data_IF_200242922543
#
_entry.id   IF_200242922543
#
_cell.length_a   1.000
_cell.length_b   1.000
_cell.length_c   1.000
_cell.angle_alpha   90.00
_cell.angle_beta   90.00
_cell.angle_gamma   90.00
#
_symmetry.space_group_name_H-M   'P 1'
#
loop_
_entity.id
_entity.type
_entity.pdbx_description
1 polymer ?
#
# COMPACT_ATOMS: atom_id res chain seq x y z
N UNK A 1 -43.13 -19.00 42.54
CA UNK A 1 -41.37 -19.20 41.49
C UNK A 1 -41.74 -17.80 41.02
N UNK A 2 -40.65 -16.57 40.94
CA UNK A 2 -40.33 -15.36 40.57
C UNK A 2 -40.01 -15.76 38.74
N UNK A 3 -40.74 -14.23 37.94
CA UNK A 3 -40.17 -14.45 36.66
C UNK A 3 -39.29 -14.58 36.24
N UNK A 4 -38.74 -15.67 35.12
CA UNK A 4 -37.78 -16.32 34.52
C UNK A 4 -37.14 -17.34 35.51
N UNK A 5 -37.09 -17.71 36.50
CA UNK A 5 -36.51 -18.71 37.05
C UNK A 5 -36.98 -20.00 36.94
N UNK A 6 -36.09 -21.12 36.38
CA UNK A 6 -35.94 -22.15 35.96
C UNK A 6 -35.53 -23.58 36.98
N UNK A 7 -34.56 -22.97 37.59
CA UNK A 7 -34.33 -23.89 38.75
C UNK A 7 -33.95 -23.04 40.33
N UNK A 8 -33.44 -23.97 41.18
CA UNK A 8 -33.25 -23.04 42.22
C UNK A 8 -32.22 -21.83 42.31
N UNK A 9 -31.55 -22.28 41.43
CA UNK A 9 -29.80 -21.46 41.18
C UNK A 9 -29.98 -21.48 40.11
N UNK A 10 -30.97 -21.65 38.85
CA UNK A 10 -30.69 -21.12 36.89
C UNK A 10 -32.02 -20.20 36.61
N UNK A 11 -31.68 -19.25 36.01
CA UNK A 11 -32.78 -18.34 35.90
C UNK A 11 -32.33 -18.06 34.46
N UNK A 12 -33.27 -17.42 33.52
CA UNK A 12 -33.43 -17.17 32.38
C UNK A 12 -32.42 -16.20 31.47
N UNK A 13 -31.78 -15.19 32.54
CA UNK A 13 -30.68 -13.96 32.00
C UNK A 13 -29.48 -14.88 31.85
N UNK A 14 -29.07 -15.90 33.43
CA UNK A 14 -27.91 -16.70 33.67
C UNK A 14 -27.78 -17.54 32.23
N UNK A 15 -28.84 -18.06 31.70
CA UNK A 15 -28.58 -19.39 30.39
C UNK A 15 -28.24 -18.17 29.28
N UNK A 16 -29.40 -17.14 28.63
CA UNK A 16 -28.75 -16.19 28.16
C UNK A 16 -27.33 -15.53 28.05
N UNK A 17 -26.95 -15.44 29.04
CA UNK A 17 -25.10 -15.04 29.09
C UNK A 17 -24.39 -16.07 28.91
N UNK A 18 -24.80 -17.74 28.93
CA UNK A 18 -23.99 -18.44 28.81
C UNK A 18 -23.88 -18.57 27.02
N UNK A 19 -25.43 -18.75 26.80
CA UNK A 19 -25.66 -18.70 25.09
C UNK A 19 -24.94 -17.88 24.68
N UNK A 20 -24.55 -16.64 24.99
CA UNK A 20 -23.75 -15.62 24.75
C UNK A 20 -22.48 -15.81 24.30
N UNK A 21 -21.54 -16.58 25.85
CA UNK A 21 -20.11 -16.57 25.53
C UNK A 21 -20.29 -17.75 24.51
N UNK A 22 -20.49 -18.73 24.45
CA UNK A 22 -21.01 -19.72 23.65
C UNK A 22 -20.70 -19.10 22.12
N UNK A 23 -21.73 -18.77 22.15
CA UNK A 23 -21.58 -17.72 20.56
C UNK A 23 -20.49 -16.70 20.23
N UNK A 24 -19.76 -16.28 21.18
CA UNK A 24 -18.62 -15.25 21.28
C UNK A 24 -17.83 -15.94 21.17
N UNK A 25 -17.31 -17.09 22.05
CA UNK A 25 -15.95 -18.03 21.94
C UNK A 25 -16.44 -18.82 19.78
N UNK A 26 -17.45 -18.94 19.96
CA UNK A 26 -17.28 -19.60 18.41
C UNK A 26 -17.20 -18.17 17.15
N UNK A 27 -17.66 -16.99 17.39
CA UNK A 27 -17.56 -16.05 16.41
C UNK A 27 -15.54 -15.57 16.95
N UNK A 28 -15.23 -15.72 17.97
CA UNK A 28 -13.46 -15.62 17.72
C UNK A 28 -12.68 -16.67 17.10
N UNK A 29 -13.39 -17.95 16.81
CA UNK A 29 -13.16 -19.06 16.33
C UNK A 29 -13.23 -18.91 14.65
N UNK A 30 -14.09 -18.39 14.62
CA UNK A 30 -14.69 -17.78 12.74
C UNK A 30 -13.72 -16.74 12.89
N UNK A 31 -13.42 -15.64 13.51
CA UNK A 31 -12.78 -14.71 12.64
C UNK A 31 -11.43 -14.84 12.32
N UNK A 32 -10.78 -15.80 13.73
CA UNK A 32 -9.42 -16.35 13.59
C UNK A 32 -9.20 -17.30 12.38
N UNK A 33 -9.99 -18.15 12.43
CA UNK A 33 -10.18 -18.73 10.92
C UNK A 33 -9.67 -18.39 9.81
N UNK A 34 -10.84 -17.53 9.64
CA UNK A 34 -10.97 -16.37 8.59
C UNK A 34 -10.13 -15.33 8.27
N UNK A 35 -9.12 -14.83 8.98
CA UNK A 35 -7.94 -13.88 9.15
C UNK A 35 -6.85 -15.04 8.69
N UNK A 36 -6.40 -16.04 8.40
CA UNK A 36 -5.88 -16.38 7.92
C UNK A 36 -5.50 -16.85 6.19
N UNK A 37 -6.28 -16.39 5.43
CA UNK A 37 -6.83 -15.89 3.92
C UNK A 37 -5.28 -15.72 3.30
N UNK A 38 -4.81 -14.46 4.13
CA UNK A 38 -3.44 -13.96 3.57
C UNK A 38 -2.31 -14.34 4.19
N UNK A 39 -1.13 -14.40 3.94
CA UNK A 39 0.23 -14.35 4.58
C UNK A 39 0.25 -15.38 5.56
N UNK A 40 -0.62 -16.10 5.47
CA UNK A 40 -0.54 -18.07 5.98
C UNK A 40 0.16 -18.63 5.08
N UNK A 41 0.64 -20.08 5.22
CA UNK A 41 0.91 -20.21 6.65
C UNK A 41 2.40 -19.86 7.16
N UNK A 42 2.32 -18.93 8.24
CA UNK A 42 3.37 -18.58 8.91
C UNK A 42 5.29 -19.06 8.53
N UNK A 43 5.83 -18.10 8.36
CA UNK A 43 6.90 -18.92 7.83
C UNK A 43 8.33 -18.96 9.11
N UNK A 44 8.77 -19.81 9.66
CA UNK A 44 10.16 -19.46 10.59
C UNK A 44 11.14 -20.18 9.99
N UNK A 45 12.04 -19.33 9.95
CA UNK A 45 13.58 -19.86 10.02
C UNK A 45 14.43 -20.53 11.34
N UNK A 46 14.88 -21.93 10.24
CA UNK A 46 15.59 -22.94 11.68
C UNK A 46 17.10 -22.78 11.31
N UNK A 47 17.60 -23.28 12.67
CA UNK A 47 18.96 -22.72 12.51
C UNK A 47 19.83 -23.25 11.56
N UNK A 48 18.96 -24.76 10.85
CA UNK A 48 19.67 -25.40 9.55
C UNK A 48 19.41 -24.51 8.33
N UNK A 49 19.09 -23.44 8.24
CA UNK A 49 18.67 -23.22 6.95
C UNK A 49 17.33 -23.34 6.20
N UNK A 50 16.86 -24.17 7.05
CA UNK A 50 15.09 -24.45 6.36
C UNK A 50 14.21 -23.75 6.66
N UNK A 51 12.81 -23.62 5.77
CA UNK A 51 12.09 -23.20 6.16
C UNK A 51 11.13 -23.84 6.43
N UNK A 52 10.60 -23.67 8.16
CA UNK A 52 9.27 -24.27 8.58
C UNK A 52 7.94 -23.59 8.38
N UNK A 53 7.16 -24.09 7.90
CA UNK A 53 5.85 -23.85 7.72
C UNK A 53 4.98 -24.14 8.51
N UNK A 54 3.81 -23.05 9.38
CA UNK A 54 2.87 -23.53 10.30
C UNK A 54 1.77 -22.83 10.35
N UNK A 55 0.40 -23.64 10.14
CA UNK A 55 -0.63 -22.61 10.46
C UNK A 55 -1.46 -22.08 11.32
N UNK A 56 -0.33 -22.21 12.51
CA UNK A 56 -0.91 -21.78 14.15
C UNK A 56 -1.47 -22.83 14.60
N UNK A 57 -2.61 -22.23 15.56
CA UNK A 57 -3.30 -23.17 16.57
C UNK A 57 -4.30 -23.42 15.92
N UNK A 58 -5.14 -22.95 14.73
CA UNK A 58 -5.87 -23.58 13.93
C UNK A 58 -5.43 -24.01 12.72
N UNK A 59 -6.22 -25.01 12.02
CA UNK A 59 -5.79 -25.07 10.59
C UNK A 59 -5.99 -23.90 9.78
N UNK A 60 -5.72 -24.22 8.44
CA UNK A 60 -5.76 -23.29 7.21
C UNK A 60 -7.64 -23.13 6.88
N UNK A 61 -7.89 -22.04 6.21
CA UNK A 61 -9.17 -22.51 5.64
C UNK A 61 -9.25 -22.76 4.34
N UNK A 62 -10.45 -23.36 4.09
CA UNK A 62 -10.50 -23.61 2.60
C UNK A 62 -10.60 -22.42 2.07
N UNK A 63 -9.94 -22.88 0.54
CA UNK A 63 -10.10 -21.75 -0.54
C UNK A 63 -11.34 -21.18 -0.93
N UNK A 64 -11.49 -19.73 -0.39
CA UNK A 64 -12.90 -19.30 -1.33
C UNK A 64 -12.68 -18.54 -2.64
N UNK A 65 -13.28 -18.64 -3.63
CA UNK A 65 -12.97 -18.15 -4.73
C UNK A 65 -13.76 -16.76 -4.85
N UNK A 66 -13.04 -15.36 -5.45
CA UNK A 66 -13.40 -14.50 -5.31
C UNK A 66 -13.66 -14.47 -6.45
N UNK A 67 -14.45 -14.28 -7.76
CA UNK A 67 -14.99 -13.95 -8.55
C UNK A 67 -14.88 -12.66 -9.25
N UNK A 68 -14.02 -12.12 -9.96
CA UNK A 68 -13.93 -10.44 -10.86
C UNK A 68 -14.54 -10.42 -11.68
N UNK A 69 -14.93 -9.77 -12.80
CA UNK A 69 -15.43 -9.11 -13.83
C UNK A 69 -14.18 -9.13 -14.38
N UNK A 70 -13.53 -8.51 -14.39
CA UNK A 70 -12.08 -8.46 -15.88
C UNK A 70 -10.95 -9.04 -15.27
N UNK A 71 -10.54 -9.37 -14.20
CA UNK A 71 -9.44 -9.82 -13.60
C UNK A 71 -9.27 -11.05 -12.93
N UNK A 72 -10.16 -12.11 -13.71
CA UNK A 72 -10.60 -13.18 -13.30
C UNK A 72 -10.85 -13.75 -12.12
N UNK A 73 -10.68 -15.13 -11.56
CA UNK A 73 -11.11 -15.45 -10.30
C UNK A 73 -9.81 -15.56 -9.25
N UNK A 74 -9.84 -15.21 -8.07
CA UNK A 74 -8.98 -14.82 -6.84
C UNK A 74 -9.06 -16.14 -6.09
N UNK A 75 -8.49 -17.05 -5.93
CA UNK A 75 -8.39 -17.94 -4.77
C UNK A 75 -7.80 -17.66 -3.21
N UNK A 76 -7.99 -17.54 -2.08
CA UNK A 76 -7.64 -17.26 -1.31
C UNK A 76 -8.16 -18.62 -0.24
N UNK A 77 -6.76 -19.06 0.67
CA UNK A 77 -5.69 -18.48 0.65
C UNK A 77 -5.19 -19.04 -0.56
N UNK A 78 -3.69 -18.79 -1.43
CA UNK A 78 -3.68 -18.85 -2.32
C UNK A 78 -1.82 -18.89 -2.68
N UNK A 79 -1.37 -19.57 -3.19
CA UNK A 79 -0.34 -20.36 -3.64
C UNK A 79 0.62 -19.49 -3.37
N UNK A 80 0.55 -18.10 -3.76
CA UNK A 80 1.37 -17.23 -3.77
C UNK A 80 2.23 -16.99 -2.76
N UNK A 81 1.63 -17.30 -1.33
CA UNK A 81 2.01 -16.87 -0.30
C UNK A 81 3.06 -18.18 0.30
N UNK A 82 3.22 -18.70 -0.47
CA UNK A 82 4.18 -19.95 -0.66
C UNK A 82 5.59 -19.47 -1.24
N UNK A 83 5.92 -18.56 -1.74
CA UNK A 83 6.83 -17.78 -2.48
C UNK A 83 6.91 -17.02 -1.92
N UNK A 84 7.94 -16.60 -1.30
CA UNK A 84 9.02 -15.22 -0.66
C UNK A 84 9.62 -14.63 -2.16
N UNK A 85 9.12 -13.73 -2.51
CA UNK A 85 10.46 -13.07 -3.57
C UNK A 85 11.72 -12.98 -2.46
N UNK A 86 13.04 -13.32 -3.63
CA UNK A 86 13.81 -12.78 -2.75
C UNK A 86 13.91 -11.05 -2.44
N UNK A 87 14.39 -10.89 -0.98
CA UNK A 87 14.52 -9.44 -1.52
C UNK A 87 15.96 -8.89 -1.28
N UNK A 88 16.65 -7.63 -2.16
CA UNK A 88 18.14 -7.18 -1.99
C UNK A 88 18.63 -6.36 -1.14
N UNK A 89 18.59 -7.27 0.07
CA UNK A 89 19.27 -6.94 1.43
C UNK A 89 19.55 -8.66 2.48
N UNK A 90 20.85 -8.19 3.04
CA UNK A 90 20.98 -9.08 3.99
C UNK A 90 21.17 -8.62 5.38
N UNK A 91 20.78 -9.68 5.99
CA UNK A 91 20.55 -9.93 7.25
C UNK A 91 22.18 -9.55 8.37
N UNK A 92 21.27 -7.89 9.32
CA UNK A 92 22.35 -7.31 10.33
C UNK A 92 23.61 -8.83 10.90
N UNK A 93 22.62 -9.64 11.50
CA UNK A 93 23.74 -10.87 11.59
C UNK A 93 23.14 -12.22 11.45
N UNK A 94 23.67 -13.40 11.27
CA UNK A 94 23.40 -14.46 11.33
C UNK A 94 22.45 -15.05 12.37
N UNK A 95 21.67 -14.24 12.53
CA UNK A 95 20.71 -15.19 13.82
C UNK A 95 19.00 -14.26 13.20
N UNK A 96 18.21 -15.29 13.23
CA UNK A 96 16.75 -15.35 13.36
C UNK A 96 16.58 -13.89 13.88
N UNK A 97 15.54 -13.42 13.17
CA UNK A 97 14.49 -12.44 14.21
C UNK A 97 15.77 -10.82 13.91
N UNK A 98 16.98 -10.78 12.71
CA UNK A 98 17.94 -9.81 12.83
C UNK A 98 17.03 -9.12 11.78
N UNK A 99 17.23 -7.75 11.54
CA UNK A 99 16.81 -7.03 10.47
C UNK A 99 17.77 -6.95 9.46
N UNK A 100 16.68 -6.84 8.12
CA UNK A 100 17.92 -6.74 7.18
C UNK A 100 18.19 -5.45 6.53
N UNK A 101 19.42 -5.51 6.29
CA UNK A 101 20.03 -4.42 5.43
C UNK A 101 19.71 -4.29 4.10
N UNK A 102 19.69 -3.02 3.60
CA UNK A 102 19.61 -3.09 2.16
C UNK A 102 21.02 -2.86 1.38
N UNK A 103 20.87 -4.04 0.84
CA UNK A 103 22.06 -4.12 -0.42
C UNK A 103 22.05 -3.14 -1.97
N UNK A 104 23.12 -2.57 -1.58
CA UNK A 104 23.04 -1.13 -2.86
C UNK A 104 22.52 0.23 -2.47
N UNK A 105 21.64 0.42 -3.69
CA UNK A 105 21.01 2.11 -3.28
C UNK A 105 19.81 1.40 -2.40
N UNK A 106 19.53 1.96 -1.15
CA UNK A 106 18.20 1.47 -0.38
C UNK A 106 17.09 2.12 -0.82
N UNK A 107 17.14 2.98 -1.89
CA UNK A 107 16.10 3.62 -2.58
C UNK A 107 15.02 2.79 -3.46
N UNK A 108 15.74 1.93 -4.06
CA UNK A 108 15.37 1.00 -4.73
C UNK A 108 15.76 -0.20 -4.69
N UNK A 109 15.86 -1.01 -3.67
CA UNK A 109 16.16 -2.59 -2.98
C UNK A 109 15.13 -3.20 -2.96
N UNK A 110 13.45 -2.28 -2.75
CA UNK A 110 12.54 -2.96 -2.36
C UNK A 110 11.98 -3.46 -0.79
N UNK A 111 12.82 -2.83 0.04
CA UNK A 111 13.18 -3.35 1.38
C UNK A 111 12.29 -2.48 2.23
N UNK A 112 11.73 -2.80 3.43
CA UNK A 112 11.32 -2.47 4.80
C UNK A 112 9.94 -1.21 4.17
N UNK A 113 10.40 0.08 4.43
CA UNK A 113 9.04 1.16 3.85
C UNK A 113 8.76 1.19 1.99
N UNK A 114 10.22 0.56 1.89
CA UNK A 114 10.52 0.64 0.34
C UNK A 114 9.61 -0.96 -0.67
N UNK A 115 9.36 -1.03 0.46
CA UNK A 115 8.97 -2.83 -0.16
C UNK A 115 7.01 -2.91 -0.97
N UNK A 116 6.92 -3.36 -1.87
CA UNK A 116 5.52 -3.32 -2.50
C UNK A 116 5.20 -4.83 -3.08
N UNK A 117 3.99 -4.97 -3.19
CA UNK A 117 3.65 -6.51 -3.53
C UNK A 117 3.50 -6.26 -5.30
N UNK A 118 3.48 -7.77 -5.72
CA UNK A 118 3.27 -7.99 -6.66
C UNK A 118 2.08 -8.23 -7.90
N UNK A 119 1.28 -6.83 -7.77
CA UNK A 119 0.41 -7.18 -7.79
C UNK A 119 0.09 -7.44 -9.36
N UNK A 120 -0.77 -7.91 -9.93
CA UNK A 120 -1.35 -7.94 -11.47
C UNK A 120 -1.14 -6.99 -11.94
N UNK A 121 -0.08 -6.97 -13.27
CA UNK A 121 1.01 -6.23 -14.40
C UNK A 121 -0.64 -5.14 -15.41
N UNK A 122 -1.85 -5.61 -14.48
CA UNK A 122 -2.88 -5.05 -15.85
C UNK A 122 -3.43 -3.62 -14.91
N UNK A 123 -4.04 -3.03 -15.70
CA UNK A 123 -4.85 -1.20 -15.31
C UNK A 123 -6.06 -1.71 -14.18
N UNK A 124 -6.11 -1.19 -13.01
CA UNK A 124 -7.74 -1.33 -12.57
C UNK A 124 -8.60 -0.99 -13.61
N UNK A 125 -9.92 -1.20 -13.36
CA UNK A 125 -10.76 -0.88 -14.69
C UNK A 125 -12.43 0.04 -13.22
N UNK A 126 -12.85 0.64 -14.19
CA UNK A 126 -14.60 0.97 -13.81
C UNK A 126 -15.08 -0.14 -14.04
N UNK A 127 -16.47 0.19 -13.01
CA UNK A 127 -17.57 -0.53 -13.44
C UNK A 127 -17.73 -1.42 -14.92
N UNK A 128 -17.52 -0.18 -15.93
CA UNK A 128 -18.04 -0.20 -17.17
C UNK A 128 -16.51 -0.90 -17.90
N UNK A 129 -15.51 -1.41 -17.48
CA UNK A 129 -14.12 -1.88 -17.90
C UNK A 129 -13.42 -0.56 -18.40
N UNK A 130 -13.59 0.71 -18.36
CA UNK A 130 -12.70 1.34 -18.68
C UNK A 130 -11.28 1.70 -17.65
N UNK A 131 -10.25 2.13 -18.08
CA UNK A 131 -9.11 2.69 -17.39
C UNK A 131 -9.69 3.28 -16.11
N UNK A 132 -9.24 3.09 -15.35
CA UNK A 132 -9.98 3.85 -13.98
C UNK A 132 -8.71 4.99 -13.72
N UNK A 133 -7.45 5.15 -13.43
CA UNK A 133 -6.93 6.26 -13.12
C UNK A 133 -6.06 6.36 -14.81
N UNK A 134 -6.20 7.77 -15.15
CA UNK A 134 -6.14 8.32 -15.94
C UNK A 134 -5.60 9.68 -15.85
N UNK A 135 -4.64 10.46 -17.15
CA UNK A 135 -5.06 11.79 -16.98
C UNK A 135 -5.78 12.45 -16.90
N UNK A 136 -5.81 13.77 -16.45
CA UNK A 136 -7.16 14.43 -16.63
C UNK A 136 -7.38 15.09 -17.98
N UNK A 137 -6.66 14.76 -18.72
CA UNK A 137 -6.84 15.54 -20.35
C UNK A 137 -7.63 14.08 -21.28
N UNK A 138 -7.26 13.18 -20.55
CA UNK A 138 -7.93 11.92 -21.13
C UNK A 138 -9.57 11.78 -20.20
N UNK A 139 -9.87 12.42 -19.44
CA UNK A 139 -11.08 12.04 -18.42
C UNK A 139 -12.25 13.38 -18.72
N UNK A 140 -12.88 12.70 -20.04
CA UNK A 140 -14.07 14.49 -20.41
C UNK A 140 -15.55 13.92 -19.06
N UNK A 141 -15.41 15.05 -19.13
CA UNK A 141 -16.29 15.47 -18.07
C UNK A 141 -15.66 15.44 -16.60
N UNK A 142 -14.61 15.91 -16.89
CA UNK A 142 -13.81 16.15 -15.37
C UNK A 142 -13.22 17.28 -15.19
N UNK A 143 -13.24 17.97 -14.21
CA UNK A 143 -12.14 19.60 -14.09
C UNK A 143 -12.23 19.49 -12.98
N UNK A 144 -11.06 20.51 -12.31
CA UNK A 144 -10.77 20.71 -11.12
C UNK A 144 -11.84 21.88 -10.82
N UNK A 145 -12.33 21.74 -9.10
CA UNK A 145 -12.89 22.48 -8.85
C UNK A 145 -12.98 24.19 -8.82
N UNK A 146 -13.24 25.06 -9.08
CA UNK A 146 -13.33 26.63 -9.13
C UNK A 146 -12.59 27.33 -7.99
N UNK A 147 -11.29 27.56 -8.03
CA UNK A 147 -11.14 27.82 -6.53
C UNK A 147 -9.97 27.24 -6.28
N UNK A 148 -10.00 26.17 -6.35
CA UNK A 148 -8.82 24.96 -5.99
C UNK A 148 -7.53 25.44 -6.97
N UNK A 149 -6.54 25.46 -6.17
CA UNK A 149 -4.91 25.40 -6.79
C UNK A 149 -5.16 24.74 -8.01
N UNK A 150 -4.79 25.02 -9.33
CA UNK A 150 -4.30 23.90 -9.93
C UNK A 150 -2.98 23.75 -10.18
N UNK A 151 -2.37 22.70 -9.58
CA UNK A 151 -1.21 22.66 -9.88
C UNK A 151 -0.38 22.03 -10.83
N UNK A 152 -0.66 22.37 -12.30
CA UNK A 152 0.03 21.97 -13.29
C UNK A 152 0.79 23.31 -13.80
N UNK A 153 2.30 23.44 -13.66
CA UNK A 153 2.84 24.07 -13.59
C UNK A 153 3.59 24.99 -12.42
N UNK A 154 3.26 24.21 -11.41
CA UNK A 154 4.20 24.64 -10.09
C UNK A 154 5.29 23.41 -10.06
N UNK A 155 6.49 24.07 -9.82
CA UNK A 155 7.43 23.69 -9.54
C UNK A 155 7.68 22.24 -7.97
N UNK A 156 7.56 21.31 -7.96
CA UNK A 156 7.75 20.31 -7.19
C UNK A 156 9.16 20.21 -6.47
N UNK A 157 8.94 20.58 -4.91
CA UNK A 157 10.05 20.28 -4.08
C UNK A 157 10.30 20.00 -3.20
N UNK A 158 11.24 18.81 -3.35
CA UNK A 158 12.04 17.84 -2.30
C UNK A 158 12.15 18.33 -0.59
N UNK A 159 12.88 17.36 0.20
CA UNK A 159 12.62 17.50 1.72
C UNK A 159 13.59 18.41 2.09
N UNK A 160 15.09 18.03 1.17
CA UNK A 160 16.16 19.38 0.64
C UNK A 160 16.21 20.79 0.49
N UNK A 161 14.62 21.19 0.10
CA UNK A 161 13.90 22.33 -0.15
C UNK A 161 14.67 22.59 -1.85
N UNK A 162 15.27 21.71 -2.28
CA UNK A 162 15.59 21.55 -3.79
C UNK A 162 14.50 21.54 -4.55
N UNK A 163 14.51 22.50 -5.67
CA UNK A 163 13.52 21.77 -6.74
C UNK A 163 13.89 20.63 -7.72
N UNK A 164 12.97 19.23 -7.54
CA UNK A 164 13.15 18.34 -8.60
C UNK A 164 12.36 18.43 -10.11
N UNK A 165 11.65 18.91 -10.11
CA UNK A 165 10.49 18.71 -11.38
C UNK A 165 9.33 19.78 -11.40
N UNK A 166 8.87 19.63 -12.35
CA UNK A 166 7.94 20.70 -12.79
C UNK A 166 6.31 19.41 -12.37
N UNK A 167 5.38 20.11 -12.29
CA UNK A 167 4.03 19.11 -12.44
C UNK A 167 3.39 19.62 -14.24
N UNK A 168 3.03 18.36 -14.81
CA UNK A 168 2.56 18.66 -15.88
C UNK A 168 1.25 18.00 -15.90
N UNK A 169 0.88 17.19 -15.26
CA UNK A 169 -0.52 16.75 -15.94
C UNK A 169 -0.85 16.23 -14.10
N UNK A 170 -2.14 15.60 -14.12
CA UNK A 170 -3.10 15.66 -12.65
C UNK A 170 -3.66 14.43 -13.41
N UNK A 171 -3.63 12.95 -12.67
CA UNK A 171 -4.08 11.98 -12.89
C UNK A 171 -5.29 11.94 -11.97
N UNK A 172 -6.70 11.19 -12.66
CA UNK A 172 -7.82 11.57 -11.51
C UNK A 172 -8.52 9.88 -11.46
N UNK A 173 -8.97 9.37 -10.62
CA UNK A 173 -9.43 8.03 -10.28
C UNK A 173 -11.46 8.50 -10.89
N UNK A 174 -11.18 7.67 -11.86
CA UNK A 174 -13.28 7.79 -12.37
C UNK A 174 -14.28 7.33 -11.55
N UNK A 175 -13.79 6.34 -11.23
CA UNK A 175 -14.54 6.11 -10.10
C UNK A 175 -14.94 6.27 -8.60
N UNK A 176 -14.32 7.35 -8.59
CA UNK A 176 -14.01 7.99 -7.05
C UNK A 176 -14.22 9.60 -6.65
N UNK A 177 -13.77 9.64 -8.30
CA UNK A 177 -13.84 11.64 -8.51
C UNK A 177 -12.61 12.30 -7.28
N UNK A 178 -11.83 11.52 -7.44
CA UNK A 178 -10.72 11.94 -7.03
C UNK A 178 -8.95 12.18 -7.54
N UNK A 179 -8.12 13.04 -7.06
CA UNK A 179 -7.10 12.98 -7.99
C UNK A 179 -5.96 12.07 -6.94
N UNK A 180 -5.55 11.20 -7.73
CA UNK A 180 -4.75 10.24 -7.32
C UNK A 180 -3.23 10.30 -7.23
N UNK A 181 -2.56 10.80 -8.46
CA UNK A 181 -1.04 11.15 -9.23
C UNK A 181 -0.97 12.29 -9.01
N UNK A 182 0.03 13.54 -9.14
CA UNK A 182 0.34 14.18 -10.44
C UNK A 182 1.44 13.47 -10.99
N UNK A 183 1.63 13.89 -12.76
CA UNK A 183 2.82 13.38 -13.27
C UNK A 183 3.65 14.74 -13.45
N UNK A 184 5.14 14.20 -12.57
CA UNK A 184 5.92 15.33 -13.52
C UNK A 184 6.90 15.23 -13.78
N UNK A 185 7.25 16.53 -14.62
CA UNK A 185 8.34 16.45 -16.03
C UNK A 185 9.78 16.50 -14.93
N UNK A 186 10.88 15.43 -14.66
CA UNK A 186 11.81 15.96 -14.06
C UNK A 186 12.96 16.59 -14.45
N UNK A 187 13.84 17.19 -13.73
CA UNK A 187 14.77 18.03 -14.38
C UNK A 187 15.92 17.01 -15.91
N UNK A 188 15.55 16.22 -15.85
CA UNK A 188 16.43 15.40 -17.02
C UNK A 188 15.36 15.15 -17.87
N UNK A 189 14.15 15.36 -17.63
CA UNK A 189 13.38 15.73 -18.22
C UNK A 189 12.33 14.03 -18.59
N UNK A 190 12.57 13.39 -17.86
CA UNK A 190 11.38 12.07 -17.56
C UNK A 190 10.30 12.70 -17.24
N UNK A 191 8.96 11.55 -17.36
CA UNK A 191 7.94 11.97 -16.60
C UNK A 191 7.80 10.71 -15.57
N UNK A 192 7.65 11.49 -14.51
CA UNK A 192 7.05 10.42 -13.52
C UNK A 192 6.29 10.61 -12.56
N UNK A 193 5.01 9.57 -11.69
CA UNK A 193 4.45 9.63 -11.10
C UNK A 193 4.43 9.95 -9.57
N UNK A 194 3.91 11.13 -9.05
CA UNK A 194 3.93 11.49 -7.78
C UNK A 194 2.83 11.50 -6.78
N UNK A 195 2.48 10.55 -6.14
CA UNK A 195 1.47 10.10 -5.16
C UNK A 195 0.43 11.34 -4.63
N UNK A 196 -0.66 11.67 -4.79
CA UNK A 196 -0.98 13.08 -4.25
C UNK A 196 -0.91 13.11 -2.82
N UNK A 197 -0.78 11.38 -2.23
CA UNK A 197 -1.32 11.53 -0.91
C UNK A 197 0.66 11.93 -0.14
N UNK A 198 1.38 11.86 -0.82
CA UNK A 198 2.64 12.55 -0.31
C UNK A 198 3.09 13.88 -0.71
N UNK A 199 2.09 14.73 -1.25
CA UNK A 199 1.58 16.22 -2.04
C UNK A 199 1.33 17.13 -0.97
N UNK A 200 2.15 18.48 -0.79
CA UNK A 200 1.51 19.29 -0.05
C UNK A 200 1.51 20.38 -1.22
N UNK A 201 0.07 20.31 -1.68
CA UNK A 201 0.49 21.94 -2.83
C UNK A 201 -0.21 23.12 -1.68
N UNK A 202 0.72 24.15 -1.92
CA UNK A 202 1.02 25.20 -1.79
C UNK A 202 0.46 26.29 -2.76
N UNK A 203 -0.47 27.12 -2.54
CA UNK A 203 -0.55 28.42 -3.26
C UNK A 203 -1.25 29.69 -2.74
N UNK A 204 -0.57 30.53 -2.16
CA UNK A 204 -0.56 31.17 -1.60
C UNK A 204 -0.06 32.29 -1.93
N UNK A 205 -0.41 33.76 -1.50
CA UNK A 205 0.62 35.16 -1.63
C UNK A 205 2.00 35.01 -0.73
N UNK A 206 2.17 34.41 0.44
CA UNK A 206 3.49 34.66 0.93
C UNK A 206 4.31 33.23 0.85
N UNK A 207 3.99 32.20 0.71
CA UNK A 207 4.77 30.53 0.08
C UNK A 207 5.38 30.92 -1.66
N UNK A 208 4.15 31.44 -2.29
CA UNK A 208 4.37 31.36 -3.80
C UNK A 208 3.22 29.96 -3.87
N UNK A 209 2.98 29.60 -5.36
CA UNK A 209 2.96 28.58 -5.93
C UNK A 209 3.98 27.21 -6.04
N UNK A 210 3.50 26.25 -5.21
CA UNK A 210 4.41 24.83 -5.43
C UNK A 210 3.90 23.27 -4.76
N UNK A 211 4.72 22.42 -4.97
CA UNK A 211 4.22 21.27 -4.53
C UNK A 211 5.25 21.21 -3.63
N UNK A 212 5.27 20.70 -2.18
CA UNK A 212 6.40 19.96 -1.32
C UNK A 212 6.12 19.03 -1.14
N UNK A 213 7.13 17.99 -1.48
CA UNK A 213 7.25 16.34 -0.93
C UNK A 213 8.31 16.70 -0.42
N UNK A 214 7.98 16.15 1.10
CA UNK A 214 8.80 15.19 2.18
C UNK A 214 9.23 13.92 2.08
N UNK A 215 8.87 13.39 1.02
CA UNK A 215 9.36 11.64 1.10
C UNK A 215 10.85 11.61 0.63
N UNK A 216 10.93 13.12 -0.61
CA UNK A 216 12.21 12.42 -0.73
C UNK A 216 13.15 13.74 -1.34
N UNK A 217 14.34 14.27 -1.77
CA UNK A 217 14.90 14.80 -2.25
C UNK A 217 14.70 15.19 -3.32
N UNK A 218 14.79 16.73 -4.50
CA UNK A 218 14.71 16.82 -5.20
C UNK A 218 15.24 16.22 -6.60
N UNK A 219 16.18 15.72 -6.12
CA UNK A 219 17.13 15.18 -7.19
C UNK A 219 16.56 13.63 -7.35
N UNK A 220 16.02 12.96 -6.00
CA UNK A 220 15.44 11.60 -6.11
C UNK A 220 14.59 11.60 -7.26
N UNK A 221 13.76 12.34 -7.52
CA UNK A 221 12.64 12.48 -8.61
C UNK A 221 12.90 11.86 -10.11
N UNK A 222 14.31 11.65 -9.84
CA UNK A 222 14.79 10.85 -11.19
C UNK A 222 14.56 9.52 -11.14
N UNK A 223 15.00 9.10 -9.65
CA UNK A 223 14.79 7.55 -9.55
C UNK A 223 13.27 6.92 -9.18
N UNK A 224 12.62 7.85 -9.41
CA UNK A 224 10.94 7.05 -9.62
C UNK A 224 10.62 6.04 -10.74
N UNK A 225 10.35 4.93 -10.26
CA UNK A 225 9.60 4.20 -11.51
C UNK A 225 9.11 4.61 -12.39
N UNK A 226 9.36 4.45 -13.78
CA UNK A 226 8.39 5.22 -14.69
C UNK A 226 7.26 4.01 -15.41
N UNK A 227 6.32 5.07 -16.48
CA UNK A 227 5.13 3.64 -16.55
C UNK A 227 5.65 3.37 -17.74
N UNK A 228 5.45 2.19 -18.31
CA UNK A 228 5.68 1.44 -19.47
C UNK A 228 4.64 2.17 -20.04
N UNK A 229 3.38 2.42 -20.10
CA UNK A 229 2.82 3.43 -21.08
C UNK A 229 2.61 4.41 -20.09
N UNK A 230 2.45 5.62 -20.88
CA UNK A 230 2.19 6.87 -20.95
C UNK A 230 0.90 7.19 -20.27
N UNK A 231 -0.29 6.22 -21.01
CA UNK A 231 -1.52 6.90 -21.00
C UNK A 231 -2.29 5.91 -19.70
N UNK A 232 -1.56 5.17 -19.24
CA UNK A 232 -1.91 4.09 -18.29
C UNK A 232 -1.37 3.82 -17.34
N UNK A 233 -1.84 3.44 -15.88
CA UNK A 233 -0.86 2.91 -14.80
C UNK A 233 -1.14 1.60 -14.71
N UNK A 234 -0.60 0.66 -14.26
CA UNK A 234 -1.03 -0.46 -13.68
C UNK A 234 -0.93 -0.61 -12.40
N UNK A 235 -1.76 -1.94 -11.95
CA UNK A 235 -1.97 -2.04 -10.27
C UNK A 235 -0.42 -2.34 -9.59
N UNK A 236 0.53 -3.47 -10.70
CA UNK A 236 1.65 -2.96 -10.57
C UNK A 236 2.47 -2.37 -10.60
N UNK A 237 2.67 -1.06 -11.26
CA UNK A 237 3.46 -0.04 -11.10
C UNK A 237 2.75 1.21 -9.89
N UNK A 238 1.12 1.03 -9.73
CA UNK A 238 1.18 1.96 -8.77
C UNK A 238 2.16 1.36 -7.09
N UNK A 239 1.70 -0.12 -7.00
CA UNK A 239 2.98 -0.35 -5.87
C UNK A 239 4.03 0.12 -5.86
N UNK A 240 4.75 -0.08 -7.45
CA UNK A 240 6.49 0.43 -7.20
C UNK A 240 6.70 1.91 -6.76
N UNK A 241 5.74 2.53 -7.69
CA UNK A 241 5.58 3.92 -7.67
C UNK A 241 5.23 4.24 -5.87
N UNK A 242 4.47 3.91 -5.44
CA UNK A 242 4.12 4.24 -3.93
C UNK A 242 5.28 3.79 -2.89
N UNK A 243 5.71 2.47 -3.36
CA UNK A 243 6.80 1.78 -2.78
C UNK A 243 8.37 2.71 -2.93
N UNK A 244 8.67 3.55 -3.87
CA UNK A 244 9.87 3.81 -4.17
C UNK A 244 9.42 5.27 -2.59
N UNK A 245 8.06 6.37 -2.81
CA UNK A 245 8.32 6.90 -2.64
C UNK A 245 8.10 6.53 -0.47
N UNK A 246 7.60 5.59 -0.92
CA UNK A 246 8.14 4.95 0.66
C UNK A 246 8.90 4.61 1.22
N UNK A 247 9.99 4.29 0.68
CA UNK A 247 11.72 3.84 0.81
C UNK A 247 11.81 5.22 1.26
N UNK A 248 11.84 6.50 0.39
CA UNK A 248 12.25 7.77 0.70
C UNK A 248 11.81 7.91 2.64
N UNK A 249 10.64 7.71 3.22
CA UNK A 249 10.52 8.15 4.32
C UNK A 249 11.93 7.69 5.63
N UNK A 250 12.14 7.02 4.89
CA UNK A 250 13.76 6.08 5.72
C UNK A 250 15.01 6.27 5.31
N UNK A 251 14.80 6.39 3.97
CA UNK A 251 16.26 5.80 3.17
C UNK A 251 16.79 7.32 2.17
N UNK A 252 15.63 8.44 2.17
CA UNK A 252 15.94 9.46 1.61
C UNK A 252 16.86 10.79 2.15
N UNK A 253 17.27 10.83 3.40
CA UNK A 253 18.45 11.29 3.83
C UNK A 253 18.81 10.53 5.11
N UNK A 254 20.09 10.28 5.37
CA UNK A 254 20.84 9.45 6.39
C UNK A 254 20.39 9.81 7.85
N UNK A 255 20.13 10.74 7.94
CA UNK A 255 19.53 11.27 9.53
C UNK A 255 18.44 10.66 9.62
N UNK A 256 17.59 10.24 8.80
CA UNK A 256 16.11 9.48 9.06
C UNK A 256 16.34 7.94 9.60
N UNK A 257 17.27 7.27 9.16
CA UNK A 257 17.79 5.68 9.84
C UNK A 257 18.12 5.67 11.20
N UNK A 258 18.92 6.85 11.66
CA UNK A 258 19.43 7.06 12.69
C UNK A 258 18.67 7.57 14.10
N UNK A 259 18.36 6.84 15.15
CA UNK A 259 17.67 7.18 16.31
C UNK A 259 17.88 9.11 16.53
N UNK A 260 16.27 9.38 16.90
CA UNK A 260 16.20 10.78 16.86
C UNK A 260 17.03 11.60 18.04
N UNK A 261 17.33 10.78 19.41
CA UNK A 261 17.84 11.04 20.61
C UNK A 261 18.70 9.80 20.67
#
# INVERSE_FOLDING_TARGET
>A
MGRGAITQYIDVAQMVLYVFWVFFAGLVFYLLYESKREGFPLESDRRDGSIKREPGILPMPRVKMYRTRFHGDFPSPHERDLHEPRVQGERAAPVTGMPFEPTGDPMTSGIGPGAFTRRTDEPDLTVDGDLKIVPLAAAPGFSLVEGDPDPRGMPVIGVDDAAGGTVVEIWVDRSEHMIRYLEVQTAAGRRVMLPITFCRVISDRVHGRKVIVRAIRGEQLEGVPGLRRPDRITLFEEEKVMGYYGAGTLFAIPGRRDPIL
#
